data_IF_211621075950
#
_entry.id   IF_211621075950
#
_cell.length_a   1.000
_cell.length_b   1.000
_cell.length_c   1.000
_cell.angle_alpha   90.00
_cell.angle_beta   90.00
_cell.angle_gamma   90.00
#
_symmetry.space_group_name_H-M   'P 1'
#
loop_
_entity.id
_entity.type
_entity.pdbx_description
1 polymer ?
#
# COMPACT_ATOMS: atom_id res chain seq x y z
N UNK A 1 -11.86 -2.11 13.04
CA UNK A 1 -11.87 -3.26 12.70
C UNK A 1 -11.29 -3.82 11.84
N UNK A 2 -9.98 -4.66 11.87
CA UNK A 2 -10.05 -4.88 10.37
C UNK A 2 -10.84 -5.98 9.54
N UNK A 3 -10.61 -5.61 8.28
CA UNK A 3 -11.20 -7.22 7.47
C UNK A 3 -10.49 -8.34 7.73
N UNK A 4 -10.83 -9.17 8.04
CA UNK A 4 -9.85 -10.59 7.85
C UNK A 4 -8.74 -11.11 6.93
N UNK A 5 -9.21 -10.09 6.04
CA UNK A 5 -8.40 -10.26 5.22
C UNK A 5 -6.79 -9.33 5.54
N UNK A 6 -6.95 -8.41 5.73
CA UNK A 6 -5.88 -7.71 6.48
C UNK A 6 -5.59 -8.32 7.60
N UNK A 7 -6.34 -8.78 9.27
CA UNK A 7 -5.31 -9.57 10.11
C UNK A 7 -4.98 -10.87 9.74
N UNK A 8 -5.27 -11.42 8.35
CA UNK A 8 -4.58 -12.56 8.10
C UNK A 8 -3.12 -12.55 7.23
N UNK A 9 -2.87 -11.48 6.26
CA UNK A 9 -1.95 -11.00 6.28
C UNK A 9 -0.73 -10.28 7.34
N UNK A 10 -1.13 -9.75 8.02
CA UNK A 10 -0.56 -9.25 8.84
C UNK A 10 0.42 -10.04 10.25
N UNK A 11 -0.97 -11.68 10.15
CA UNK A 11 -0.28 -12.40 11.37
C UNK A 11 0.72 -13.08 10.35
N UNK A 12 0.92 -13.26 9.75
CA UNK A 12 1.57 -13.94 8.29
C UNK A 12 3.47 -13.41 8.53
N UNK A 13 3.22 -12.37 8.74
CA UNK A 13 4.68 -11.16 9.67
C UNK A 13 4.91 -11.08 10.57
N UNK A 14 6.71 -11.34 10.56
CA UNK A 14 7.00 -10.87 11.69
C UNK A 14 6.42 -8.95 12.35
N UNK A 15 6.09 -9.42 13.71
CA UNK A 15 6.46 -7.63 13.99
C UNK A 15 7.69 -7.74 15.02
N UNK A 16 8.45 -6.95 14.84
CA UNK A 16 9.44 -6.40 15.41
C UNK A 16 9.35 -5.23 16.75
N UNK A 17 9.79 -5.11 17.83
CA UNK A 17 9.93 -4.23 19.08
C UNK A 17 9.27 -3.00 18.27
N UNK A 18 8.55 -2.28 18.65
CA UNK A 18 8.16 -0.98 18.33
C UNK A 18 7.96 0.17 19.32
N UNK A 19 7.74 1.17 19.01
CA UNK A 19 7.69 2.32 20.13
C UNK A 19 5.92 2.73 19.99
N UNK A 20 5.00 2.22 20.84
CA UNK A 20 3.50 2.56 21.46
C UNK A 20 3.41 3.62 22.05
N UNK A 21 4.33 3.96 22.68
CA UNK A 21 4.23 4.85 23.80
C UNK A 21 3.53 6.17 22.78
N UNK A 22 2.08 6.67 22.88
CA UNK A 22 1.66 7.76 22.54
C UNK A 22 2.25 9.13 23.31
N UNK A 23 2.71 9.11 24.16
CA UNK A 23 3.39 10.37 24.70
C UNK A 23 4.62 11.06 23.80
N UNK A 24 5.40 9.90 24.07
CA UNK A 24 6.56 9.70 23.45
C UNK A 24 6.51 9.88 21.40
N UNK A 25 6.13 9.45 20.98
CA UNK A 25 5.18 9.71 19.61
C UNK A 25 5.23 11.20 19.49
N UNK A 26 4.41 11.85 20.24
CA UNK A 26 3.83 13.24 20.41
C UNK A 26 4.90 14.18 20.98
N UNK A 27 5.83 14.05 21.62
CA UNK A 27 6.84 14.79 22.36
C UNK A 27 7.96 14.59 20.70
N UNK A 28 8.00 13.65 20.44
CA UNK A 28 9.57 13.58 18.84
C UNK A 28 8.60 14.47 17.58
N UNK A 29 7.27 14.70 17.48
CA UNK A 29 6.66 15.25 16.57
C UNK A 29 6.33 16.87 16.63
N UNK A 30 6.28 17.22 18.30
CA UNK A 30 6.36 18.32 18.85
C UNK A 30 7.84 19.42 18.47
N UNK A 31 8.82 18.40 18.90
CA UNK A 31 10.68 18.85 18.61
C UNK A 31 10.65 18.88 17.38
N UNK A 32 10.34 18.54 16.67
CA UNK A 32 9.97 18.58 14.75
C UNK A 32 8.98 19.77 14.22
N UNK A 33 8.38 20.36 14.92
CA UNK A 33 7.45 21.37 15.17
C UNK A 33 6.60 20.98 14.02
N UNK A 34 6.22 19.49 14.68
CA UNK A 34 5.34 19.04 13.64
C UNK A 34 4.11 18.32 14.30
N UNK A 35 2.84 18.52 13.24
CA UNK A 35 1.86 18.29 14.45
C UNK A 35 1.01 16.83 14.54
N UNK A 36 1.10 16.22 14.95
CA UNK A 36 0.68 14.30 15.16
C UNK A 36 -0.59 14.48 14.99
N UNK A 37 -1.35 14.02 14.21
CA UNK A 37 -2.71 13.78 13.50
C UNK A 37 -3.26 12.53 13.91
N UNK A 38 -4.26 12.47 13.74
CA UNK A 38 -4.53 10.61 14.79
C UNK A 38 -4.24 10.03 13.48
N UNK A 39 -4.56 10.12 12.16
CA UNK A 39 -4.01 9.19 10.97
C UNK A 39 -2.87 9.11 11.06
N UNK A 40 -1.63 9.92 11.87
CA UNK A 40 -0.17 9.70 11.94
C UNK A 40 -0.34 8.98 13.08
N UNK A 41 -0.81 9.09 14.17
CA UNK A 41 -0.64 7.89 15.26
C UNK A 41 -1.39 6.57 15.38
N UNK A 42 -2.64 6.91 14.41
CA UNK A 42 -3.15 5.46 14.26
C UNK A 42 -2.35 4.38 13.10
N UNK A 43 -1.56 5.11 12.17
CA UNK A 43 -0.50 4.06 11.31
C UNK A 43 0.61 3.41 12.59
N UNK A 44 0.96 4.42 13.29
CA UNK A 44 2.75 4.26 14.24
C UNK A 44 2.04 2.89 15.16
N UNK A 45 0.66 3.27 15.90
CA UNK A 45 0.15 2.59 16.71
C UNK A 45 -0.22 1.24 15.88
N UNK A 46 -0.55 0.97 14.85
CA UNK A 46 -1.25 -0.04 14.27
C UNK A 46 -0.35 -1.10 13.41
N UNK A 47 0.37 -0.09 12.74
CA UNK A 47 1.60 -0.78 11.88
C UNK A 47 2.92 -0.87 12.29
N UNK A 48 3.37 -0.24 13.28
CA UNK A 48 4.60 -0.11 13.43
C UNK A 48 5.10 -1.58 14.06
N UNK A 49 6.23 -1.82 13.32
CA UNK A 49 7.11 -3.16 13.92
C UNK A 49 7.17 -4.15 12.70
N UNK A 50 5.96 -3.66 11.99
CA UNK A 50 6.16 -4.81 11.19
C UNK A 50 6.93 -5.21 9.90
N UNK A 51 7.71 -5.98 9.63
CA UNK A 51 8.46 -6.53 8.86
C UNK A 51 8.03 -7.50 7.61
N UNK A 52 8.91 -6.37 6.53
CA UNK A 52 8.60 -7.17 5.02
C UNK A 52 9.75 -7.18 4.28
N UNK A 53 10.16 -8.44 3.76
CA UNK A 53 11.54 -8.73 2.96
C UNK A 53 10.77 -8.77 1.55
N UNK A 54 11.17 -8.02 1.05
CA UNK A 54 11.47 -7.89 -0.14
C UNK A 54 12.84 -7.92 -1.19
N UNK A 55 13.32 -9.43 -1.00
CA UNK A 55 14.77 -9.50 -1.48
C UNK A 55 15.01 -8.44 -3.00
N UNK A 56 16.41 -7.52 -2.75
CA UNK A 56 17.21 -7.42 -1.72
C UNK A 56 16.74 -6.64 -0.36
N UNK A 57 15.58 -6.03 -0.59
CA UNK A 57 15.13 -5.18 0.35
C UNK A 57 14.60 -5.27 1.66
N UNK A 58 14.71 -5.20 2.81
CA UNK A 58 13.66 -5.36 3.73
C UNK A 58 12.80 -3.50 4.25
N UNK A 59 11.39 -3.82 4.48
CA UNK A 59 10.73 -2.69 4.68
C UNK A 59 10.20 -2.89 6.72
N UNK A 60 10.92 -2.33 7.68
CA UNK A 60 10.38 -2.14 9.04
C UNK A 60 9.27 -0.83 9.07
N UNK A 61 7.60 -1.19 8.88
CA UNK A 61 7.01 -0.01 8.80
C UNK A 61 6.93 0.63 10.29
N UNK A 62 6.82 1.91 10.03
CA UNK A 62 6.86 2.89 11.45
C UNK A 62 7.13 3.99 11.48
N UNK A 63 6.71 4.87 11.36
CA UNK A 63 6.71 6.91 11.46
C UNK A 63 8.62 7.13 12.78
N UNK A 64 8.17 6.32 13.89
CA UNK A 64 9.08 6.28 14.54
C UNK A 64 9.76 4.71 15.42
N UNK A 65 11.08 4.66 15.13
CA UNK A 65 12.46 3.31 15.30
C UNK A 65 12.96 3.59 16.49
N UNK A 66 12.98 2.17 17.45
CA UNK A 66 13.96 2.90 18.44
C UNK A 66 15.28 2.17 17.99
N UNK A 67 15.48 1.39 17.31
CA UNK A 67 16.74 0.86 16.03
C UNK A 67 16.41 0.89 14.45
N UNK A 68 16.84 1.42 13.94
CA UNK A 68 16.41 1.67 12.28
C UNK A 68 17.92 1.54 11.78
N UNK A 69 17.68 1.34 10.46
CA UNK A 69 19.17 0.98 9.28
C UNK A 69 19.32 2.24 8.66
N UNK A 70 18.31 3.13 8.26
CA UNK A 70 18.18 4.17 7.06
C UNK A 70 17.56 5.49 7.98
N UNK A 71 16.94 5.06 9.05
CA UNK A 71 16.09 6.34 9.35
C UNK A 71 17.19 6.74 10.81
N UNK A 72 16.56 7.93 11.41
CA UNK A 72 17.21 8.41 12.40
C UNK A 72 16.34 7.88 13.77
N UNK A 73 17.13 7.17 14.61
CA UNK A 73 16.41 6.48 15.78
C UNK A 73 15.70 7.44 16.75
N UNK A 74 14.81 7.28 17.48
CA UNK A 74 13.59 7.92 18.09
C UNK A 74 13.73 8.79 17.49
N UNK A 75 13.17 9.56 16.31
CA UNK A 75 13.54 10.84 15.16
C UNK A 75 12.65 10.35 14.52
N UNK A 76 11.69 11.40 13.75
CA UNK A 76 11.07 11.57 12.24
C UNK A 76 12.38 11.82 11.42
N UNK A 77 11.75 11.48 10.04
CA UNK A 77 12.76 12.05 8.54
C UNK A 77 11.55 12.25 7.99
N UNK A 78 11.34 13.27 7.35
CA UNK A 78 10.60 13.92 6.45
C UNK A 78 10.74 14.87 5.62
N UNK A 79 9.96 14.85 4.63
CA UNK A 79 10.18 16.60 3.27
C UNK A 79 9.64 17.28 3.32
N UNK A 80 9.82 18.40 4.00
CA UNK A 80 9.05 19.77 3.95
C UNK A 80 9.09 21.02 2.70
N UNK A 81 9.67 20.32 1.86
CA UNK A 81 9.59 21.01 0.26
C UNK A 81 8.25 21.74 -0.03
N UNK A 82 7.51 21.32 0.23
CA UNK A 82 6.07 21.79 0.62
C UNK A 82 5.58 21.97 1.70
N UNK A 83 6.19 23.38 2.30
CA UNK A 83 5.04 23.42 3.96
C UNK A 83 3.62 23.26 3.71
N UNK A 84 2.94 23.11 2.53
CA UNK A 84 1.24 22.70 2.54
C UNK A 84 0.96 21.27 2.88
N UNK A 85 2.04 20.71 2.73
CA UNK A 85 2.48 18.79 2.60
C UNK A 85 3.52 18.72 3.19
N UNK A 86 3.92 18.66 3.73
CA UNK A 86 4.83 17.40 4.30
C UNK A 86 4.52 16.52 4.75
N UNK A 87 5.72 15.52 4.45
CA UNK A 87 5.72 14.14 3.87
C UNK A 87 7.07 12.97 4.80
N UNK A 88 6.43 12.62 5.85
CA UNK A 88 6.73 12.16 6.50
C UNK A 88 7.48 10.65 6.44
N UNK A 89 8.09 9.94 6.61
CA UNK A 89 8.64 8.84 5.99
C UNK A 89 8.39 7.61 6.81
N UNK A 90 7.39 6.83 6.70
CA UNK A 90 6.96 5.86 7.02
C UNK A 90 7.33 4.61 7.73
N UNK A 91 8.55 3.91 6.50
CA UNK A 91 9.18 2.70 6.83
C UNK A 91 10.58 3.04 7.36
N UNK A 92 11.47 2.30 7.71
CA UNK A 92 13.22 1.82 7.70
C UNK A 92 13.15 0.48 6.21
N UNK A 93 14.07 1.62 5.51
CA UNK A 93 14.25 1.27 4.19
C UNK A 93 15.14 1.60 3.45
N UNK A 94 15.44 0.99 2.93
CA UNK A 94 16.96 2.02 1.80
C UNK A 94 16.49 3.11 1.17
N UNK A 95 17.00 4.34 1.51
CA UNK A 95 16.61 5.97 0.75
C UNK A 95 16.22 5.84 -0.63
N UNK A 96 16.52 4.99 -1.66
CA UNK A 96 15.68 4.84 -3.09
C UNK A 96 14.37 4.46 -2.61
N UNK A 97 13.99 4.07 -2.10
CA UNK A 97 12.35 3.81 -1.76
C UNK A 97 12.19 4.63 -0.95
N UNK A 98 11.46 6.16 -1.50
CA UNK A 98 10.66 7.09 -0.85
C UNK A 98 9.18 6.84 -0.13
N UNK A 99 9.21 6.29 0.87
CA UNK A 99 7.54 5.86 1.38
C UNK A 99 7.02 6.93 2.54
N UNK A 100 6.42 7.68 2.42
CA UNK A 100 5.77 8.49 3.04
C UNK A 100 4.20 8.55 3.12
N UNK A 101 3.95 9.17 4.62
CA UNK A 101 2.44 9.76 4.70
C UNK A 101 2.67 11.29 4.56
N UNK A 102 1.39 11.72 4.22
CA UNK A 102 0.93 13.06 4.91
C UNK A 102 0.16 13.09 6.11
N UNK A 103 0.05 14.34 6.69
CA UNK A 103 -0.84 14.43 7.80
C UNK A 103 -2.14 13.93 7.50
N UNK A 104 -2.83 13.49 6.58
CA UNK A 104 -4.24 12.93 6.28
C UNK A 104 -3.68 11.38 6.35
N UNK A 105 -2.72 11.20 6.20
CA UNK A 105 -2.28 9.78 6.07
C UNK A 105 -2.71 9.44 4.67
N UNK A 106 -2.72 9.64 3.85
CA UNK A 106 -2.53 9.38 2.30
C UNK A 106 -1.27 8.85 2.43
N UNK A 107 -1.16 7.73 1.62
CA UNK A 107 0.21 6.98 1.52
C UNK A 107 0.74 7.11 -0.17
N UNK A 108 2.21 7.83 -0.02
CA UNK A 108 2.68 8.25 -0.90
C UNK A 108 4.23 7.02 -1.12
N UNK A 109 4.40 7.09 -2.86
CA UNK A 109 5.49 6.18 -3.25
C UNK A 109 5.99 6.91 -4.17
N UNK A 110 7.56 7.04 -3.87
CA UNK A 110 8.28 8.10 -4.71
C UNK A 110 7.71 9.23 -5.18
N UNK A 111 7.12 9.98 -4.05
CA UNK A 111 6.40 11.29 -3.95
C UNK A 111 5.01 11.14 -4.67
N UNK A 112 4.37 10.12 -5.51
CA UNK A 112 3.23 10.00 -6.15
C UNK A 112 2.34 9.06 -5.15
N UNK A 113 1.35 10.10 -4.95
CA UNK A 113 -0.14 9.29 -3.68
C UNK A 113 -0.35 8.31 -4.67
N UNK A 114 0.04 7.18 -3.72
CA UNK A 114 -1.26 5.34 -4.18
C UNK A 114 -1.96 5.01 -3.29
N UNK A 115 -2.41 5.56 -2.24
CA UNK A 115 -3.56 5.24 -1.39
C UNK A 115 -3.99 6.12 -0.76
N UNK A 116 -5.23 6.12 -0.46
CA UNK A 116 -5.96 7.31 0.41
C UNK A 116 -5.43 7.21 2.15
N UNK A 117 -5.30 5.16 2.57
CA UNK A 117 -4.31 5.37 3.39
C UNK A 117 -3.78 4.05 3.33
N UNK A 118 -2.69 3.89 4.35
CA UNK A 118 -1.88 2.50 4.33
C UNK A 118 -2.83 1.48 4.59
N UNK A 119 -3.78 1.42 5.16
CA UNK A 119 -4.66 0.45 5.19
C UNK A 119 -5.53 0.18 3.94
N UNK A 120 -5.00 0.68 2.96
CA UNK A 120 -5.64 0.59 2.03
C UNK A 120 -4.88 -0.35 1.13
N UNK A 121 -3.77 0.05 1.13
CA UNK A 121 -2.28 0.18 0.42
C UNK A 121 -1.64 -1.51 0.76
N UNK A 122 -1.87 -1.55 2.50
CA UNK A 122 -1.97 -2.84 2.89
C UNK A 122 -2.86 -4.04 2.56
N UNK A 123 -4.16 -3.68 2.59
CA UNK A 123 -5.28 -4.64 1.99
C UNK A 123 -5.51 -5.25 -0.01
N UNK A 124 -4.62 -4.16 -0.57
CA UNK A 124 -4.24 -4.25 -1.73
C UNK A 124 -3.33 -5.55 -1.62
N UNK A 125 -2.29 -5.12 -1.03
CA UNK A 125 -1.49 -6.53 -0.95
C UNK A 125 -1.50 -7.36 0.02
N UNK A 126 -2.17 -7.75 0.80
CA UNK A 126 -3.37 -8.81 1.52
C UNK A 126 -4.12 -9.38 0.84
N UNK A 127 -4.71 -9.11 -0.20
CA UNK A 127 -5.43 -9.48 -1.16
C UNK A 127 -4.52 -10.38 -2.49
N UNK A 128 -3.51 -9.81 -2.88
CA UNK A 128 -2.93 -10.10 -4.06
C UNK A 128 -1.81 -11.36 -3.16
N UNK A 129 -1.47 -11.05 -1.81
CA UNK A 129 -1.03 -12.19 -0.88
C UNK A 129 -1.47 -13.41 -1.19
N UNK A 130 -3.05 -13.41 -0.15
CA UNK A 130 -3.71 -14.53 -0.06
C UNK A 130 -4.43 -15.26 -1.61
N UNK A 131 -4.82 -14.69 -2.58
CA UNK A 131 -4.69 -15.16 -4.08
C UNK A 131 -3.11 -16.40 -4.46
N UNK A 132 -2.31 -15.56 -4.09
CA UNK A 132 -1.22 -16.35 -4.19
C UNK A 132 -0.70 -17.37 -3.18
N UNK A 133 -1.49 -17.52 -2.20
CA UNK A 133 -1.33 -18.82 -1.71
C UNK A 133 -2.34 -20.10 -1.84
N UNK A 134 -2.97 -19.93 -2.66
CA UNK A 134 -3.75 -20.65 -3.13
C UNK A 134 -3.47 -21.18 -4.99
N UNK A 135 -3.03 -20.23 -5.91
CA UNK A 135 -2.66 -20.89 -6.93
C UNK A 135 -1.34 -20.13 -7.19
N UNK A 136 -0.43 -20.28 -8.48
CA UNK A 136 0.48 -19.55 -8.87
C UNK A 136 -0.12 -18.42 -9.83
N UNK A 137 0.33 -17.35 -9.59
CA UNK A 137 -0.31 -16.08 -10.68
C UNK A 137 0.98 -15.50 -11.12
N UNK A 138 0.57 -14.67 -12.22
CA UNK A 138 1.43 -14.58 -13.62
C UNK A 138 1.17 -13.15 -13.60
N UNK A 139 2.03 -11.97 -13.98
CA UNK A 139 1.66 -11.11 -14.47
C UNK A 139 1.44 -10.96 -16.10
N UNK A 140 0.66 -10.43 -16.79
CA UNK A 140 0.35 -10.27 -18.14
C UNK A 140 0.37 -9.01 -18.63
N UNK A 141 1.30 -8.71 -19.87
CA UNK A 141 0.41 -7.56 -20.28
C UNK A 141 -0.44 -7.49 -21.43
N UNK A 142 -1.41 -6.69 -20.82
CA UNK A 142 -3.06 -6.21 -21.60
C UNK A 142 -2.49 -5.72 -22.96
N UNK A 143 -3.13 -5.86 -24.13
CA UNK A 143 -2.75 -5.52 -25.44
C UNK A 143 -3.52 -3.89 -25.29
N UNK A 144 -2.74 -2.99 -25.66
CA UNK A 144 -3.00 -1.60 -25.74
C UNK A 144 -5.04 -0.93 -25.73
N UNK A 145 -5.34 -1.89 -26.77
CA UNK A 145 -6.51 -1.88 -27.07
C UNK A 145 -7.72 -2.66 -25.71
N UNK A 146 -7.11 -3.74 -25.13
CA UNK A 146 -7.53 -4.11 -23.74
C UNK A 146 -7.65 -2.90 -22.84
N UNK A 147 -6.65 -2.13 -22.62
CA UNK A 147 -6.27 -1.34 -21.53
C UNK A 147 -7.28 -0.26 -21.73
N UNK A 148 -7.16 0.63 -22.91
CA UNK A 148 -8.16 1.25 -23.46
C UNK A 148 -9.81 1.21 -23.26
N UNK A 149 -10.08 -0.20 -23.63
CA UNK A 149 -11.37 -0.81 -23.01
C UNK A 149 -11.63 -0.88 -21.72
N UNK A 150 -10.91 -1.15 -21.18
CA UNK A 150 -10.75 -1.30 -19.29
C UNK A 150 -10.89 -0.10 -18.74
N UNK A 151 -10.10 1.41 -19.27
CA UNK A 151 -10.67 2.76 -19.25
C UNK A 151 -11.72 3.48 -19.47
N UNK A 152 -12.31 2.83 -20.55
CA UNK A 152 -13.65 3.38 -21.28
C UNK A 152 -15.02 2.91 -20.17
N UNK A 153 -14.86 1.53 -19.95
CA UNK A 153 -15.59 0.78 -19.53
C UNK A 153 -16.11 0.72 -17.49
N UNK A 154 -14.88 1.53 -17.13
CA UNK A 154 -15.05 1.61 -15.69
C UNK A 154 -16.01 2.19 -14.72
N UNK A 155 -17.25 2.82 -15.66
CA UNK A 155 -18.20 3.32 -15.19
C UNK A 155 -19.33 1.97 -15.79
N UNK A 156 -18.95 0.93 -16.45
CA UNK A 156 -19.93 0.07 -17.32
C UNK A 156 -19.64 -1.20 -16.15
N UNK A 157 -19.14 -2.65 -17.60
CA UNK A 157 -19.82 -3.92 -16.75
C UNK A 157 -18.37 -4.50 -16.31
N UNK A 158 -17.45 -3.54 -15.94
CA UNK A 158 -15.75 -4.21 -15.16
C UNK A 158 -16.44 -3.75 -13.69
N UNK A 159 -17.49 -2.93 -13.38
CA UNK A 159 -17.65 -2.40 -12.13
C UNK A 159 -18.43 -3.07 -11.22
N UNK A 160 -19.02 -4.11 -11.71
CA UNK A 160 -19.74 -5.62 -11.10
C UNK A 160 -18.50 -6.52 -10.09
N UNK A 161 -18.00 -6.36 -11.19
CA UNK A 161 -16.48 -7.15 -11.05
C UNK A 161 -15.40 -6.08 -9.30
N UNK A 162 -15.48 -4.80 -9.68
CA UNK A 162 -14.47 -4.01 -8.75
C UNK A 162 -14.95 -4.66 -7.14
N UNK A 163 -13.46 -4.77 -6.28
CA UNK A 163 -13.44 -4.83 -4.95
C UNK A 163 -13.42 -3.76 -4.21
N UNK A 164 -14.28 -3.25 -3.56
CA UNK A 164 -14.95 -2.02 -2.75
C UNK A 164 -13.57 -1.50 -1.89
N UNK A 165 -13.66 -3.21 -1.43
CA UNK A 165 -13.15 -3.01 0.29
C UNK A 165 -11.00 -2.25 -0.11
N UNK A 166 -10.84 -3.14 -1.19
CA UNK A 166 -9.15 -2.91 -1.55
C UNK A 166 -9.19 -2.12 -2.30
N UNK A 167 -10.17 -0.99 -3.13
CA UNK A 167 -10.04 -0.02 -3.79
C UNK A 167 -10.51 0.93 -3.26
N UNK A 168 -9.51 2.26 -3.57
CA UNK A 168 -9.67 3.49 -3.65
C UNK A 168 -9.47 4.54 -5.04
N UNK A 169 -9.88 6.20 -4.39
CA UNK A 169 -9.58 7.08 -5.78
C UNK A 169 -8.39 6.53 -6.05
N UNK A 170 -7.09 6.13 -5.49
CA UNK A 170 -5.34 5.90 -6.52
C UNK A 170 -5.70 4.70 -7.14
N UNK A 171 -6.60 3.67 -6.76
CA UNK A 171 -6.67 1.97 -7.74
C UNK A 171 -7.81 1.68 -7.39
N UNK A 172 -8.01 1.07 -8.61
CA UNK A 172 -9.18 0.38 -8.71
C UNK A 172 -9.29 -1.36 -9.06
N UNK A 173 -9.34 -2.32 -7.78
CA UNK A 173 -9.00 -3.69 -8.18
C UNK A 173 -10.69 -4.02 -8.30
N UNK A 174 -9.96 -4.97 -9.90
CA UNK A 174 -11.29 -5.90 -10.04
C UNK A 174 -10.67 -7.61 -10.27
N UNK A 175 -11.59 -7.87 -9.77
CA UNK A 175 -11.24 -9.88 -9.65
C UNK A 175 -12.25 -10.47 -10.49
N UNK A 176 -12.10 -10.80 -11.41
CA UNK A 176 -12.75 -11.56 -12.90
C UNK A 176 -12.56 -13.48 -12.60
N UNK A 177 -12.82 -14.17 -11.99
CA UNK A 177 -12.70 -15.77 -12.19
C UNK A 177 -10.97 -15.78 -11.48
N UNK A 178 -10.26 -16.01 -12.68
CA UNK A 178 -8.70 -15.95 -13.10
C UNK A 178 -8.05 -15.02 -13.16
N UNK A 179 -8.68 -13.85 -13.31
CA UNK A 179 -7.85 -12.48 -13.93
C UNK A 179 -8.23 -11.48 -12.71
N UNK A 180 -7.16 -10.69 -12.23
CA UNK A 180 -7.24 -9.44 -11.56
C UNK A 180 -6.62 -8.68 -11.82
N UNK A 181 -7.05 -7.05 -11.85
CA UNK A 181 -6.62 -6.24 -12.67
C UNK A 181 -6.80 -4.68 -11.99
N UNK A 182 -5.93 -4.10 -11.91
CA UNK A 182 -5.63 -2.90 -11.00
C UNK A 182 -5.26 -2.12 -12.01
N UNK A 183 -6.42 -1.35 -11.83
CA UNK A 183 -6.16 0.24 -12.27
C UNK A 183 -5.40 1.63 -11.86
N UNK A 184 -4.52 2.13 -11.88
CA UNK A 184 -3.52 3.24 -11.63
C UNK A 184 -4.34 4.31 -12.93
N UNK A 185 -4.14 5.29 -12.22
CA UNK A 185 -3.86 6.73 -13.37
C UNK A 185 -2.86 6.09 -14.40
N UNK A 186 -1.65 6.04 -14.02
CA UNK A 186 -0.60 5.95 -15.44
C UNK A 186 -0.74 4.22 -15.99
N UNK A 187 -0.88 3.27 -15.39
CA UNK A 187 -1.06 2.20 -15.47
C UNK A 187 -2.03 1.53 -15.16
N UNK A 188 -2.61 0.08 -16.38
CA UNK A 188 -3.23 -1.16 -15.83
C UNK A 188 -1.85 -2.17 -15.92
N UNK A 189 -2.32 -2.89 -14.76
CA UNK A 189 -1.39 -3.93 -14.48
C UNK A 189 -2.32 -5.24 -14.11
N UNK A 190 -2.29 -5.84 -14.88
CA UNK A 190 -2.98 -7.52 -14.90
C UNK A 190 -2.17 -8.60 -14.52
N UNK A 191 -2.82 -9.62 -13.60
CA UNK A 191 -2.36 -11.17 -12.99
C UNK A 191 -3.51 -11.97 -13.58
N UNK A 192 -2.84 -12.95 -13.80
CA UNK A 192 -3.77 -14.32 -14.07
C UNK A 192 -3.34 -15.46 -13.25
N UNK A 193 -4.02 -16.41 -13.12
CA UNK A 193 -3.24 -18.02 -12.41
C UNK A 193 -2.73 -18.76 -14.11
N UNK A 194 -1.84 -19.12 -13.40
CA UNK A 194 -1.15 -19.73 -14.35
C UNK A 194 -1.34 -20.97 -15.13
N UNK A 195 -1.52 -21.23 -16.58
CA UNK A 195 -2.01 -22.07 -17.35
C UNK A 195 -3.65 -21.61 -17.73
N UNK A 196 -4.12 -20.46 -17.36
CA UNK A 196 -5.61 -20.00 -17.51
C UNK A 196 -5.34 -19.13 -18.68
N UNK A 197 -6.40 -19.44 -19.64
CA UNK A 197 -6.81 -18.32 -20.76
C UNK A 197 -8.32 -18.09 -20.35
N UNK A 198 -7.93 -16.55 -19.00
CA UNK A 198 -8.93 -15.74 -18.99
C UNK A 198 -9.75 -15.07 -20.22
N UNK A 199 -11.07 -15.06 -20.07
CA UNK A 199 -11.98 -14.28 -21.19
C UNK A 199 -12.25 -12.74 -20.32
N UNK A 200 -12.27 -11.42 -20.51
CA UNK A 200 -12.77 -10.28 -19.97
C UNK A 200 -13.97 -9.75 -21.29
N UNK A 201 -15.07 -10.03 -21.22
CA UNK A 201 -16.26 -9.95 -21.77
C UNK A 201 -15.99 -10.37 -22.97
N UNK A 202 -15.50 -10.57 -24.47
CA UNK A 202 -15.17 -10.61 -25.68
C UNK A 202 -13.55 -10.82 -26.15
N UNK A 203 -12.72 -10.16 -25.48
CA UNK A 203 -11.09 -9.71 -25.48
C UNK A 203 -10.93 -11.29 -25.27
N UNK A 204 -9.84 -11.80 -25.66
CA UNK A 204 -9.32 -13.25 -25.51
C UNK A 204 -7.88 -12.56 -24.61
N UNK A 205 -7.47 -12.95 -23.70
CA UNK A 205 -6.00 -12.13 -23.01
C UNK A 205 -4.92 -13.04 -23.10
#
# INVERSE_FOLDING_TARGET
MYTQLLTDYLAAHQRLPYIKDTQVIKEVFERNRLKVTDELLDFQLRYAGYFHKFPPHSFVYGLLHKHSEYLPALDLDFDDDNPRRVLITCMDCHPSHARALDARGVYYKDYAPVAENFTKYLMQRALFWRETQTRPWQNIHLAAHVQQAIREEQNGKIEEFMLPQVSDKYSQIYHVRELMIKVEPEQIIAWKVRGSKPQLFYFSL
#
